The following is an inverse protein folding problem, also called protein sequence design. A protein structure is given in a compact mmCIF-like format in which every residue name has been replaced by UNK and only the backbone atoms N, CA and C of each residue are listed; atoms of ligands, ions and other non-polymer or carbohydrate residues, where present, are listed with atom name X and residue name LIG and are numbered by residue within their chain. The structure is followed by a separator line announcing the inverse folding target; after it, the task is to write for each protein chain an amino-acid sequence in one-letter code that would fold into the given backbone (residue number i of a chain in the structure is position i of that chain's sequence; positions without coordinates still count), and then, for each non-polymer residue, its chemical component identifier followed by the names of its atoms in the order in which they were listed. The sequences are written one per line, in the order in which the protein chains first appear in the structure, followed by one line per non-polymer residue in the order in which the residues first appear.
data_IF_519532681616
#
_entry.id   IF_519532681616
#
_cell.length_a   1.000
_cell.length_b   1.000
_cell.length_c   1.000
_cell.angle_alpha   90.00
_cell.angle_beta   90.00
_cell.angle_gamma   90.00
#
_symmetry.space_group_name_H-M   'P 1'
#
loop_
_entity.id
_entity.type
_entity.pdbx_description
1 polymer ?
#
# COMPACT_ATOMS: atom_id res chain seq x y z
N UNK A 1 0.62 3.64 12.14
CA UNK A 1 0.98 2.75 10.96
C UNK A 1 2.06 1.89 11.88
N UNK A 2 2.22 0.53 12.43
CA UNK A 2 2.69 0.05 13.65
C UNK A 2 4.07 -0.96 12.47
N UNK A 3 3.86 -1.30 10.99
CA UNK A 3 4.88 -1.90 9.89
C UNK A 3 5.94 -0.46 9.71
N UNK A 4 7.27 -1.19 9.58
CA UNK A 4 8.40 -0.10 9.01
C UNK A 4 8.27 -0.41 7.15
N UNK A 5 8.03 0.41 6.59
CA UNK A 5 8.52 0.56 5.35
C UNK A 5 10.14 0.50 5.08
N UNK A 6 10.35 -0.98 4.32
CA UNK A 6 11.32 -1.43 3.43
C UNK A 6 12.14 -1.12 2.80
N UNK A 7 11.23 -1.37 1.56
CA UNK A 7 11.37 -1.14 0.30
C UNK A 7 10.46 -0.63 -1.00
N UNK A 8 10.23 0.74 -1.19
CA UNK A 8 9.17 1.08 -2.22
C UNK A 8 9.71 1.55 -3.86
N UNK A 9 8.40 0.48 -4.73
CA UNK A 9 8.82 0.91 -6.29
C UNK A 9 7.39 1.78 -6.37
N UNK A 10 7.59 2.67 -7.22
CA UNK A 10 6.77 3.27 -7.44
C UNK A 10 6.18 3.89 -9.23
N UNK A 11 5.29 3.56 -10.01
CA UNK A 11 5.06 3.77 -11.53
C UNK A 11 4.55 4.58 -11.12
N UNK A 12 4.64 5.57 -11.84
CA UNK A 12 3.73 7.35 -11.74
C UNK A 12 3.30 6.94 -13.50
N UNK A 13 3.97 6.58 -14.14
CA UNK A 13 3.60 7.11 -15.91
C UNK A 13 2.43 6.09 -15.89
N UNK A 14 1.96 5.69 -15.49
CA UNK A 14 0.86 4.80 -15.66
C UNK A 14 -0.99 5.79 -15.33
N UNK A 15 -1.82 5.31 -15.94
CA UNK A 15 -2.87 6.06 -15.91
C UNK A 15 -3.32 5.79 -14.65
N UNK A 16 -3.19 4.74 -13.84
CA UNK A 16 -3.15 4.73 -12.23
C UNK A 16 -1.79 4.78 -11.72
N UNK A 17 -1.83 5.44 -10.70
CA UNK A 17 -0.37 5.55 -10.25
C UNK A 17 -0.28 4.13 -9.35
N UNK A 18 0.99 3.37 -9.37
CA UNK A 18 0.79 2.13 -9.11
C UNK A 18 2.04 1.76 -8.08
N UNK A 19 1.84 1.41 -7.15
CA UNK A 19 2.65 1.49 -5.56
C UNK A 19 3.03 0.07 -5.37
N UNK A 20 4.12 -0.41 -5.12
CA UNK A 20 4.43 -1.51 -4.54
C UNK A 20 5.69 -1.45 -3.29
N UNK A 21 5.12 -2.63 -2.20
CA UNK A 21 5.85 -1.57 -0.62
C UNK A 21 6.25 -2.89 -0.26
N UNK A 22 7.51 -2.86 0.12
CA UNK A 22 7.74 -4.17 0.93
C UNK A 22 8.05 -3.34 2.74
N UNK A 23 7.11 -4.07 3.59
CA UNK A 23 7.17 -3.66 4.66
C UNK A 23 7.13 -5.05 5.78
N UNK A 24 8.64 -4.30 6.96
CA UNK A 24 8.70 -5.26 7.85
C UNK A 24 7.72 -5.06 9.25
N UNK A 25 6.73 -6.46 9.59
CA UNK A 25 5.39 -6.19 10.54
C UNK A 25 6.25 -6.63 12.16
N UNK A 26 5.93 -6.55 13.43
CA UNK A 26 6.28 -6.40 14.33
C UNK A 26 6.71 -7.91 14.62
N UNK A 27 6.01 -8.72 14.04
CA UNK A 27 6.82 -10.07 14.32
C UNK A 27 7.85 -10.42 13.58
N UNK A 28 8.16 -9.70 12.95
CA UNK A 28 9.47 -9.84 11.67
C UNK A 28 9.51 -9.98 10.74
N UNK A 29 7.86 -10.40 10.66
CA UNK A 29 7.62 -11.17 9.36
C UNK A 29 7.31 -10.02 8.09
N UNK A 30 7.83 -10.30 7.04
CA UNK A 30 7.60 -9.30 6.04
C UNK A 30 6.56 -9.60 5.12
N UNK A 31 5.77 -8.07 4.88
CA UNK A 31 4.08 -7.69 4.00
C UNK A 31 4.64 -7.32 3.18
N UNK A 32 4.49 -7.57 2.09
CA UNK A 32 4.68 -7.43 0.62
C UNK A 32 3.11 -6.60 0.29
N UNK A 33 3.06 -5.47 0.08
CA UNK A 33 1.45 -4.97 -0.82
C UNK A 33 1.49 -4.21 -2.18
N UNK A 34 0.98 -4.78 -3.41
CA UNK A 34 0.61 -3.81 -4.29
C UNK A 34 -0.53 -3.47 -4.38
N UNK A 35 -0.81 -2.16 -4.97
CA UNK A 35 -1.91 -1.20 -4.79
C UNK A 35 -1.87 0.21 -5.55
N UNK A 36 -3.03 0.07 -6.66
CA UNK A 36 -3.15 1.58 -7.48
C UNK A 36 -3.93 2.81 -6.51
N UNK A 37 -3.73 3.67 -7.29
CA UNK A 37 -5.20 4.63 -6.93
C UNK A 37 -6.16 4.67 -8.19
N UNK A 38 -7.09 4.76 -7.93
CA UNK A 38 -7.96 4.54 -9.24
C UNK A 38 -9.01 5.73 -8.97
N UNK A 39 -8.53 6.95 -10.02
CA UNK A 39 -9.23 8.35 -10.10
C UNK A 39 -10.48 8.66 -9.87
N UNK A 40 -11.26 7.18 -10.77
CA UNK A 40 -12.86 7.36 -10.62
C UNK A 40 -13.57 7.28 -9.50
N UNK A 41 -12.96 6.50 -8.66
CA UNK A 41 -13.43 6.73 -7.37
C UNK A 41 -12.38 7.07 -6.24
N UNK A 42 -11.57 7.82 -6.28
CA UNK A 42 -10.72 8.53 -5.42
C UNK A 42 -10.10 8.04 -4.25
N UNK A 43 -9.91 6.70 -4.86
CA UNK A 43 -9.62 5.10 -3.41
C UNK A 43 -8.42 4.36 -3.58
N UNK A 44 -7.81 4.24 -3.37
CA UNK A 44 -6.98 2.97 -2.96
C UNK A 44 -7.51 1.60 -3.04
N UNK A 45 -6.80 0.49 -4.09
CA UNK A 45 -7.10 -0.49 -4.10
C UNK A 45 -6.00 -1.82 -4.07
N UNK A 46 -6.01 -2.45 -3.00
CA UNK A 46 -4.64 -3.78 -3.23
C UNK A 46 -5.26 -4.66 -4.76
N UNK A 47 -3.93 -5.05 -4.74
CA UNK A 47 -3.72 -5.78 -5.98
C UNK A 47 -3.36 -6.87 -5.57
N UNK A 48 -2.40 -6.90 -4.92
CA UNK A 48 -1.65 -8.37 -4.51
C UNK A 48 -0.92 -7.94 -2.83
N UNK A 49 -1.03 -8.80 -2.45
CA UNK A 49 -0.84 -9.23 -1.46
C UNK A 49 0.07 -10.45 -0.57
N UNK A 50 1.33 -10.13 0.02
CA UNK A 50 2.71 -11.48 -0.32
C UNK A 50 2.81 -11.18 1.41
N UNK A 51 1.85 -12.17 2.48
CA UNK A 51 2.50 -11.67 3.78
C UNK A 51 3.14 -13.53 4.08
N UNK A 52 4.64 -12.77 4.54
CA UNK A 52 5.42 -14.58 5.36
C UNK A 52 5.40 -15.26 3.79
N UNK A 53 5.87 -14.88 2.46
CA UNK A 53 6.19 -15.82 1.36
C UNK A 53 4.66 -16.11 0.93
N UNK A 54 3.49 -16.20 1.65
CA UNK A 54 2.11 -16.44 1.43
C UNK A 54 1.60 -15.53 0.39
N UNK A 55 0.88 -16.10 -0.57
CA UNK A 55 -0.25 -15.17 -1.56
C UNK A 55 -1.52 -14.92 -0.85
N UNK A 56 -2.08 -13.69 -0.75
CA UNK A 56 -2.96 -13.52 -0.20
C UNK A 56 -4.44 -12.97 -0.75
N UNK A 57 -3.58 -12.85 -2.23
CA UNK A 57 -4.24 -11.85 -3.70
C UNK A 57 -4.42 -10.39 -2.99
N UNK A 58 -5.63 -10.09 -3.23
CA UNK A 58 -5.94 -8.57 -2.56
C UNK A 58 -6.58 -8.42 -1.46
N UNK A 59 -6.41 -9.76 -0.64
CA UNK A 59 -6.74 -9.80 1.19
C UNK A 59 -5.84 -8.93 1.96
N UNK A 60 -6.17 -7.52 1.96
CA UNK A 60 -5.80 -6.98 3.22
C UNK A 60 -6.52 -6.57 4.34
N UNK A 61 -7.63 -7.01 4.43
CA UNK A 61 -8.16 -6.32 5.63
C UNK A 61 -8.09 -7.00 6.69
N UNK A 62 -7.97 -8.50 6.75
CA UNK A 62 -7.38 -9.44 7.83
C UNK A 62 -6.27 -8.41 8.76
N UNK A 63 -4.99 -8.28 8.02
CA UNK A 63 -3.83 -7.61 8.87
C UNK A 63 -3.83 -5.97 9.22
N UNK A 64 -5.10 -5.39 8.29
CA UNK A 64 -5.40 -3.74 8.40
C UNK A 64 -6.09 -3.89 10.06
N UNK A 65 -7.12 -4.61 9.80
CA UNK A 65 -7.97 -4.57 11.20
C UNK A 65 -7.45 -5.25 12.48
N UNK A 66 -6.65 -6.21 12.21
CA UNK A 66 -5.83 -6.86 13.42
C UNK A 66 -4.84 -6.37 13.85
N UNK A 67 -3.84 -5.99 12.97
CA UNK A 67 -2.83 -5.64 13.22
C UNK A 67 -2.41 -3.66 13.24
N UNK A 68 -2.68 -3.24 12.41
CA UNK A 68 -3.00 -1.85 12.36
C UNK A 68 -3.79 -1.36 12.91
N UNK A 69 -5.00 -1.97 13.35
CA UNK A 69 -5.94 -1.23 13.82
C UNK A 69 -6.49 -0.38 13.05
N UNK A 70 -7.01 -0.08 11.93
CA UNK A 70 -7.56 0.52 10.83
C UNK A 70 -7.72 0.02 9.66
N UNK A 71 -8.47 1.11 9.06
CA UNK A 71 -8.86 0.28 7.45
C UNK A 71 -8.17 0.29 6.67
N UNK A 72 -8.05 -0.36 5.51
CA UNK A 72 -7.49 -1.29 4.40
C UNK A 72 -7.28 0.45 3.57
N UNK A 73 -8.23 0.96 3.53
CA UNK A 73 -8.51 2.77 2.63
C UNK A 73 -7.13 3.50 3.45
N UNK A 74 -7.60 3.52 4.74
CA UNK A 74 -6.61 4.55 5.65
C UNK A 74 -5.05 4.33 5.32
N UNK A 75 -5.07 2.75 5.40
CA UNK A 75 -3.55 2.16 5.70
C UNK A 75 -2.96 1.84 4.24
N UNK A 76 -3.41 2.29 3.10
CA UNK A 76 -2.92 2.29 1.56
C UNK A 76 -2.51 3.33 1.42
N UNK A 77 -3.94 4.76 1.56
CA UNK A 77 -3.54 6.54 2.01
C UNK A 77 -2.23 6.50 2.86
N UNK A 78 -1.55 6.20 3.88
CA UNK A 78 -1.22 6.28 4.59
C UNK A 78 0.42 6.10 4.22
N UNK A 79 0.68 4.90 3.28
CA UNK A 79 1.68 4.23 2.43
C UNK A 79 2.23 5.10 1.49
N UNK A 80 0.76 5.53 0.73
CA UNK A 80 0.72 6.55 -1.02
C UNK A 80 1.14 8.11 -0.36
N UNK A 81 1.10 8.46 0.60
CA UNK A 81 1.09 9.63 1.09
C UNK A 81 2.94 10.02 1.41
N UNK A 82 3.32 8.84 2.04
CA UNK A 82 5.16 8.96 2.33
C UNK A 82 5.51 8.99 1.02
N UNK A 83 5.07 7.53 0.30
CA UNK A 83 5.95 7.36 -1.10
C UNK A 83 6.22 8.86 -2.04
N UNK A 84 4.16 9.56 -2.21
CA UNK A 84 4.11 10.80 -3.24
C UNK A 84 5.29 12.14 -2.44
N UNK A 85 5.13 11.65 -1.67
CA UNK A 85 6.07 13.00 -0.81
C UNK A 85 7.50 12.41 -0.71
N UNK A 86 7.93 11.26 -1.22
CA UNK A 86 9.30 10.90 -1.57
C UNK A 86 9.55 11.02 -3.27
N UNK A 87 8.85 10.82 -3.78
CA UNK A 87 8.87 10.84 -5.63
C UNK A 87 8.33 12.11 -5.92
N UNK A 88 8.30 13.33 -4.83
CA UNK A 88 7.48 14.62 -5.03
C UNK A 88 6.39 14.42 -6.28
N UNK A 89 5.51 13.43 -6.28
CA UNK A 89 4.26 12.99 -6.65
C UNK A 89 3.15 13.84 -6.22
N UNK A 90 2.68 14.57 -6.69
CA UNK A 90 1.09 14.76 -6.77
C UNK A 90 0.33 14.14 -7.18
N UNK A 91 -1.04 13.82 -6.28
CA UNK A 91 -1.89 12.90 -6.84
C UNK A 91 -3.25 14.22 -7.19
N UNK A 92 -2.54 14.70 -8.63
CA UNK A 92 -3.77 15.80 -9.19
C UNK A 92 -4.83 15.27 -10.03
N UNK A 93 -6.06 15.61 -8.58
CA UNK A 93 -7.33 15.50 -9.30
C UNK A 93 -7.48 15.59 -10.91
N UNK A 94 -7.76 14.50 -11.82
CA UNK A 94 -7.67 14.60 -13.35
C UNK A 94 -9.69 15.20 -13.42
#
# INVERSE_FOLDING_TARGET
MITKIRKVKFEQERKNPLYQVIMECPDGKQLYVKFDYTYKTKNFWPLEVNYNKKNYGAKLAWYTNKVEKMTVALFLETIAKKINKKYDFDLKQQ
#
